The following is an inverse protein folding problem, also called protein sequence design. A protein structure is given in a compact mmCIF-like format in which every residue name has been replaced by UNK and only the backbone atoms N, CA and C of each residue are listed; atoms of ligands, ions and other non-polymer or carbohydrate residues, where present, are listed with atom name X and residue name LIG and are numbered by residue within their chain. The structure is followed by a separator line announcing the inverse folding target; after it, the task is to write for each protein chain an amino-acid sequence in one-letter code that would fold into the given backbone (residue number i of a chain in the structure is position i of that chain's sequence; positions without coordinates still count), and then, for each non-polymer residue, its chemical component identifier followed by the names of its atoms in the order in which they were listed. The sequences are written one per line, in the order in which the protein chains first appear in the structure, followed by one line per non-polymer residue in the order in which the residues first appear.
data_IF_798838609541
#
_entry.id   IF_798838609541
#
_cell.length_a   1.000
_cell.length_b   1.000
_cell.length_c   1.000
_cell.angle_alpha   90.00
_cell.angle_beta   90.00
_cell.angle_gamma   90.00
#
_symmetry.space_group_name_H-M   'P 1'
#
loop_
_entity.id
_entity.type
_entity.pdbx_description
1 polymer ?
#
# COMPACT_ATOMS: atom_id res chain seq x y z
N UNK A 1 12.00 2.08 31.56
CA UNK A 1 10.73 1.53 31.36
C UNK A 1 11.75 0.22 30.32
N UNK A 2 11.13 -0.88 30.27
CA UNK A 2 10.93 -1.80 28.76
C UNK A 2 10.49 -1.28 27.86
N UNK A 3 11.23 -1.27 27.00
CA UNK A 3 10.93 -1.18 25.46
C UNK A 3 9.86 -2.39 24.98
N UNK A 4 9.21 -1.79 24.68
CA UNK A 4 7.50 -2.54 24.24
C UNK A 4 8.02 -3.58 23.08
N UNK A 5 7.18 -4.56 23.32
CA UNK A 5 7.28 -5.46 22.02
C UNK A 5 6.73 -5.63 21.24
N UNK A 6 6.35 -4.16 20.37
CA UNK A 6 6.14 -3.92 19.25
C UNK A 6 7.40 -4.28 18.24
N UNK A 7 8.80 -4.10 18.33
CA UNK A 7 9.62 -4.60 17.17
C UNK A 7 9.38 -5.11 17.11
N UNK A 8 9.10 -6.43 17.93
CA UNK A 8 9.03 -8.48 17.56
C UNK A 8 7.75 -8.67 17.01
N UNK A 9 7.30 -7.58 16.16
CA UNK A 9 5.57 -7.68 16.08
C UNK A 9 5.40 -7.83 14.38
N UNK A 10 6.17 -7.44 13.69
CA UNK A 10 5.56 -7.05 12.52
C UNK A 10 6.58 -7.73 11.19
N UNK A 11 7.54 -8.98 11.84
CA UNK A 11 8.19 -9.78 11.20
C UNK A 11 6.87 -10.78 10.97
N UNK A 12 6.12 -11.30 12.23
CA UNK A 12 5.06 -13.03 12.62
C UNK A 12 3.88 -12.31 11.99
N UNK A 13 3.39 -10.84 12.05
CA UNK A 13 2.13 -10.59 11.69
C UNK A 13 1.89 -10.60 9.66
N UNK A 14 3.26 -10.14 9.18
CA UNK A 14 3.51 -10.31 7.38
C UNK A 14 3.71 -12.56 7.36
N UNK A 15 3.94 -13.38 8.18
CA UNK A 15 3.69 -14.48 7.93
C UNK A 15 2.71 -15.52 7.84
N UNK A 16 1.70 -14.93 8.81
CA UNK A 16 0.39 -15.64 8.85
C UNK A 16 -0.57 -15.14 7.88
N UNK A 17 -0.99 -15.36 7.03
CA UNK A 17 -2.21 -15.53 5.76
C UNK A 17 -1.82 -15.27 4.97
N UNK A 18 -0.75 -15.31 4.19
CA UNK A 18 -0.02 -14.37 2.61
C UNK A 18 -0.94 -15.22 1.83
N UNK A 19 -0.83 -16.62 1.80
CA UNK A 19 -1.68 -16.92 0.40
C UNK A 19 -2.88 -15.77 0.48
N UNK A 20 -3.99 -16.17 1.78
CA UNK A 20 -5.38 -15.56 1.87
C UNK A 20 -4.67 -13.77 1.16
N UNK A 21 -4.08 -13.02 1.42
CA UNK A 21 -4.12 -11.84 1.54
C UNK A 21 -3.63 -11.75 -0.56
N UNK A 22 -2.23 -12.36 -0.76
CA UNK A 22 -2.49 -12.48 -2.32
C UNK A 22 -3.82 -13.11 -3.12
N UNK A 23 -4.53 -13.86 -2.63
CA UNK A 23 -6.13 -14.50 -3.29
C UNK A 23 -6.63 -13.16 -3.32
N UNK A 24 -6.71 -12.20 -2.25
CA UNK A 24 -7.24 -10.77 -2.31
C UNK A 24 -7.02 -10.15 -2.89
N UNK A 25 -5.05 -10.00 -3.15
CA UNK A 25 -5.11 -9.12 -3.87
C UNK A 25 -5.21 -8.89 -5.30
N UNK A 26 -4.90 -10.45 -5.80
CA UNK A 26 -5.13 -10.80 -7.01
C UNK A 26 -6.64 -10.24 -7.51
N UNK A 27 -7.58 -10.99 -6.60
CA UNK A 27 -9.34 -10.37 -7.04
C UNK A 27 -9.35 -8.80 -7.32
N UNK A 28 -8.60 -7.84 -6.18
CA UNK A 28 -8.18 -6.68 -5.99
C UNK A 28 -7.64 -5.83 -7.44
N UNK A 29 -6.78 -6.58 -8.05
CA UNK A 29 -5.75 -6.39 -9.04
C UNK A 29 -6.90 -6.22 -10.19
N UNK A 30 -7.66 -7.35 -10.66
CA UNK A 30 -8.75 -8.12 -11.60
C UNK A 30 -9.77 -6.83 -11.96
N UNK A 31 -10.20 -6.33 -10.77
CA UNK A 31 -11.14 -4.99 -10.92
C UNK A 31 -10.65 -3.74 -11.23
N UNK A 32 -9.35 -3.14 -11.17
CA UNK A 32 -8.75 -2.08 -12.02
C UNK A 32 -8.89 -1.91 -13.47
N UNK A 33 -9.39 -0.95 -14.18
CA UNK A 33 -10.17 -1.07 -15.31
C UNK A 33 -8.95 0.34 -15.72
N UNK A 34 -8.16 0.21 -16.85
CA UNK A 34 -7.76 1.33 -17.71
C UNK A 34 -8.12 2.70 -17.44
N UNK A 35 -7.66 3.79 -17.15
CA UNK A 35 -8.24 5.11 -17.51
C UNK A 35 -8.57 5.42 -15.54
N UNK A 36 -8.87 4.46 -14.79
CA UNK A 36 -9.60 4.67 -13.50
C UNK A 36 -8.77 5.33 -12.95
N UNK A 37 -9.48 6.24 -11.55
CA UNK A 37 -8.86 6.88 -10.60
C UNK A 37 -8.94 5.55 -8.93
N UNK A 38 -7.52 5.18 -8.33
CA UNK A 38 -8.15 4.23 -7.50
C UNK A 38 -7.40 4.58 -6.43
N UNK A 39 -8.01 4.48 -5.29
CA UNK A 39 -7.06 4.63 -4.07
C UNK A 39 -7.01 3.56 -3.92
N UNK A 40 -5.19 3.56 -3.24
CA UNK A 40 -4.83 2.23 -2.77
C UNK A 40 -3.98 2.71 -1.45
N UNK A 41 -4.70 1.88 -0.20
CA UNK A 41 -4.11 2.10 0.92
C UNK A 41 -2.63 1.45 1.46
N UNK A 42 -2.05 1.78 2.87
CA UNK A 42 -1.34 0.57 2.84
C UNK A 42 -1.35 -0.01 3.67
N UNK A 43 -0.34 -0.96 3.40
CA UNK A 43 -0.08 -2.41 4.29
C UNK A 43 0.54 -3.58 3.50
N UNK A 44 0.45 -4.77 3.61
CA UNK A 44 1.03 -6.27 3.20
C UNK A 44 0.11 -6.84 1.92
N UNK A 45 -1.66 -6.59 2.22
CA UNK A 45 -2.21 -7.02 1.29
C UNK A 45 -2.10 -6.32 0.10
N UNK A 46 -1.88 -4.59 0.52
CA UNK A 46 -1.91 -3.87 -0.71
C UNK A 46 -0.91 -3.83 -1.57
N UNK A 47 0.67 -3.92 -0.75
CA UNK A 47 1.42 -4.55 -1.80
C UNK A 47 1.74 -5.92 -2.59
N UNK A 48 0.88 -6.93 -2.10
CA UNK A 48 0.75 -8.28 -2.79
C UNK A 48 -0.16 -7.50 -4.02
N UNK A 49 -1.42 -6.62 -4.23
CA UNK A 49 -1.87 -5.93 -4.74
C UNK A 49 -0.77 -5.57 -6.01
N UNK A 50 -0.18 -4.73 -5.53
CA UNK A 50 0.70 -3.65 -6.75
C UNK A 50 1.32 -4.61 -7.44
N UNK A 51 2.18 -5.73 -6.48
CA UNK A 51 2.76 -7.09 -7.14
C UNK A 51 1.46 -7.93 -8.57
N UNK A 52 0.59 -7.82 -8.62
CA UNK A 52 -0.88 -8.72 -9.19
C UNK A 52 -1.08 -7.36 -10.37
N UNK A 53 -0.45 -6.30 -10.73
CA UNK A 53 -0.88 -5.20 -11.60
C UNK A 53 -0.44 -5.76 -12.79
N UNK A 54 -0.70 -5.84 -13.90
CA UNK A 54 0.35 -5.64 -14.98
C UNK A 54 0.96 -4.19 -15.16
N UNK A 55 1.64 -4.48 -15.74
CA UNK A 55 3.24 -3.57 -16.12
C UNK A 55 2.83 -2.46 -16.76
N UNK A 56 1.81 -3.00 -18.25
CA UNK A 56 1.25 -1.98 -18.69
C UNK A 56 0.22 -1.36 -18.80
N UNK A 57 -0.48 -1.31 -17.14
CA UNK A 57 -1.66 -0.94 -17.00
C UNK A 57 -1.91 0.69 -16.65
N UNK A 58 -2.63 1.43 -17.41
CA UNK A 58 -2.79 2.99 -17.54
C UNK A 58 -3.52 3.06 -16.28
N UNK A 59 -3.88 3.65 -15.50
CA UNK A 59 -4.75 4.17 -14.22
C UNK A 59 -3.91 5.28 -13.59
N UNK A 60 -4.49 6.07 -12.65
CA UNK A 60 -4.20 6.93 -11.28
C UNK A 60 -4.38 6.19 -10.05
N UNK A 61 -3.56 5.90 -9.36
CA UNK A 61 -3.07 5.86 -8.21
C UNK A 61 -3.27 6.94 -6.98
N UNK A 62 -4.44 6.57 -6.00
CA UNK A 62 -4.54 7.80 -5.01
C UNK A 62 -4.17 7.31 -3.70
N UNK A 63 -2.45 7.47 -3.09
CA UNK A 63 -2.19 6.45 -1.93
C UNK A 63 -1.66 7.59 -1.00
N UNK A 64 -1.71 7.06 0.15
CA UNK A 64 -1.39 7.86 1.66
C UNK A 64 0.02 7.32 1.76
N UNK A 65 0.47 6.40 1.45
CA UNK A 65 1.58 5.32 1.95
C UNK A 65 2.89 5.41 0.71
N UNK A 66 3.68 6.08 1.35
CA UNK A 66 5.14 6.15 0.50
C UNK A 66 5.63 4.84 0.23
N UNK A 67 5.65 4.09 0.59
CA UNK A 67 5.92 2.36 0.26
C UNK A 67 5.38 1.77 -1.45
N UNK A 68 3.77 2.42 -1.08
CA UNK A 68 3.13 1.60 -2.41
C UNK A 68 2.96 2.56 -3.57
N UNK A 69 3.25 3.71 -2.76
CA UNK A 69 4.07 4.76 -3.84
C UNK A 69 5.21 4.81 -4.64
N UNK A 70 6.52 4.27 -3.88
CA UNK A 70 7.51 3.63 -4.59
C UNK A 70 7.30 2.51 -5.26
N UNK A 71 6.25 1.34 -4.72
CA UNK A 71 6.12 0.31 -5.47
C UNK A 71 5.87 0.58 -6.97
N UNK A 72 5.15 1.56 -6.87
CA UNK A 72 4.29 1.86 -8.54
C UNK A 72 5.37 2.95 -9.13
N UNK A 73 6.87 3.16 -8.51
CA UNK A 73 7.42 3.74 -9.79
C UNK A 73 7.83 2.84 -11.16
N UNK A 74 8.07 1.62 -10.69
CA UNK A 74 8.17 0.87 -12.08
C UNK A 74 7.02 0.35 -13.18
N UNK A 75 5.77 0.80 -12.71
CA UNK A 75 4.53 1.05 -13.64
C UNK A 75 4.48 2.29 -14.28
N UNK A 76 5.49 2.53 -15.72
CA UNK A 76 5.25 3.91 -16.57
C UNK A 76 4.39 4.71 -16.93
N UNK A 77 3.03 3.46 -16.52
CA UNK A 77 1.80 4.23 -17.07
C UNK A 77 1.27 4.35 -16.18
N UNK A 78 1.28 4.41 -14.82
CA UNK A 78 0.64 4.79 -13.68
C UNK A 78 0.87 6.31 -13.02
N UNK A 79 -0.11 6.98 -13.04
CA UNK A 79 -0.05 8.64 -12.55
C UNK A 79 -0.15 8.46 -10.89
N UNK A 80 0.70 8.92 -10.02
CA UNK A 80 0.71 8.48 -8.91
C UNK A 80 0.48 9.95 -7.73
N UNK A 81 -0.85 9.92 -7.25
CA UNK A 81 -0.77 11.08 -6.45
C UNK A 81 -0.25 10.64 -5.04
N UNK A 82 0.21 10.87 -4.41
CA UNK A 82 0.96 10.81 -3.31
C UNK A 82 0.17 11.69 -1.85
N UNK A 83 -0.30 11.27 -1.45
CA UNK A 83 -1.65 12.22 -0.61
C UNK A 83 -0.45 12.79 1.07
N UNK A 84 0.34 13.48 1.54
CA UNK A 84 1.16 13.85 2.46
C UNK A 84 0.17 14.08 3.75
N UNK A 85 0.78 14.24 4.52
CA UNK A 85 0.70 14.73 6.12
C UNK A 85 1.49 14.32 7.14
N UNK A 86 1.23 13.88 8.38
CA UNK A 86 2.02 13.21 9.31
C UNK A 86 2.42 12.06 8.82
N UNK A 87 3.80 11.22 8.72
CA UNK A 87 3.96 9.77 8.96
C UNK A 87 3.76 9.49 9.83
N UNK A 88 2.72 8.60 10.17
CA UNK A 88 2.88 7.42 11.54
C UNK A 88 3.57 6.34 11.19
N UNK A 89 4.93 6.35 12.07
CA UNK A 89 6.42 5.75 11.95
C UNK A 89 6.08 4.07 12.32
N UNK A 90 4.92 4.14 13.04
CA UNK A 90 4.51 2.38 13.34
C UNK A 90 3.56 1.87 12.43
N UNK A 91 3.37 2.64 11.05
CA UNK A 91 2.01 2.36 9.54
C UNK A 91 2.84 2.58 8.53
N UNK A 92 4.20 3.26 8.74
CA UNK A 92 4.48 4.05 7.55
C UNK A 92 3.64 4.60 6.52
N UNK A 93 2.18 5.21 7.06
CA UNK A 93 1.49 5.82 6.22
C UNK A 93 1.13 7.31 6.86
N UNK A 94 1.20 8.40 5.53
CA UNK A 94 0.66 9.48 5.91
C UNK A 94 -0.60 9.58 6.72
N UNK A 95 -1.12 10.12 7.92
CA UNK A 95 -2.20 10.48 8.21
C UNK A 95 -2.76 12.33 8.81
N UNK A 96 -4.01 12.34 9.21
CA UNK A 96 -4.41 14.00 9.26
C UNK A 96 -3.68 14.54 9.95
N UNK A 97 -3.75 16.04 9.72
CA UNK A 97 -3.42 16.82 10.77
C UNK A 97 -3.36 17.08 12.32
N UNK A 98 -2.68 17.48 12.73
CA UNK A 98 -3.79 17.33 14.47
C UNK A 98 -3.45 18.36 14.72
N UNK A 99 -4.72 19.14 15.35
CA UNK A 99 -5.24 20.30 15.91
C UNK A 99 -4.83 20.83 16.64
N UNK A 100 -3.87 21.71 16.68
CA UNK A 100 -3.43 22.46 18.47
C UNK A 100 -4.73 22.73 19.44
#
# INVERSE_FOLDING_TARGET
MPASQAVSSFANAAAWGIEAKKRVAKRGAELISPGQVVIIDGGTTTTELVRCLPGDLAFTAVTHSPGIALALVDYPQVDVILIGGRLFRHSVVYGGCRSH
#
